data_IF_499952012058
#
_entry.id   IF_499952012058
#
_cell.length_a   1.000
_cell.length_b   1.000
_cell.length_c   1.000
_cell.angle_alpha   90.00
_cell.angle_beta   90.00
_cell.angle_gamma   90.00
#
_symmetry.space_group_name_H-M   'P 1'
#
loop_
_entity.id
_entity.type
_entity.pdbx_description
1 polymer ?
#
# COMPACT_ATOMS: atom_id res chain seq x y z
N UNK A 1 -5.89 7.67 -10.97
CA UNK A 1 -4.67 6.55 -10.35
C UNK A 1 -4.48 6.15 -11.69
N UNK A 2 -3.52 6.28 -12.44
CA UNK A 2 -2.94 6.14 -13.33
C UNK A 2 -2.24 4.41 -13.83
N UNK A 3 -1.49 4.62 -12.74
CA UNK A 3 -0.89 3.26 -12.48
C UNK A 3 0.17 3.25 -13.78
N UNK A 4 0.34 4.17 -15.09
CA UNK A 4 1.10 4.04 -16.10
C UNK A 4 2.15 3.35 -16.32
N UNK A 5 2.90 3.40 -15.44
CA UNK A 5 4.81 2.37 -15.68
C UNK A 5 4.10 0.99 -15.82
N UNK A 6 2.88 0.35 -15.08
CA UNK A 6 2.54 -0.87 -15.02
C UNK A 6 1.40 -1.26 -16.19
N UNK A 7 1.09 -0.38 -17.02
CA UNK A 7 0.03 -0.69 -17.96
C UNK A 7 0.66 -0.06 -19.49
N UNK A 8 1.15 -0.43 -20.43
CA UNK A 8 1.80 -0.26 -21.35
C UNK A 8 0.78 0.17 -22.40
N UNK A 9 -0.13 -0.55 -22.39
CA UNK A 9 -1.45 -0.17 -23.04
C UNK A 9 -1.92 1.18 -23.05
N UNK A 10 -2.37 1.33 -21.86
CA UNK A 10 -2.93 2.92 -21.70
C UNK A 10 -1.91 3.73 -22.09
N UNK A 11 -0.10 3.75 -21.66
CA UNK A 11 0.03 4.84 -21.83
C UNK A 11 0.38 5.00 -23.39
N UNK A 12 -0.01 3.94 -24.61
CA UNK A 12 0.17 3.65 -26.03
C UNK A 12 -1.08 4.78 -26.36
N UNK A 13 -2.31 4.28 -25.71
CA UNK A 13 -3.88 5.23 -25.84
C UNK A 13 -4.15 6.19 -25.33
N UNK A 14 -3.32 7.13 -24.34
CA UNK A 14 -3.03 8.39 -23.80
C UNK A 14 -2.14 9.04 -24.66
N UNK A 15 -1.32 8.62 -24.92
CA UNK A 15 -0.01 9.06 -26.05
C UNK A 15 -0.67 9.29 -27.68
N UNK A 16 -1.34 7.92 -28.17
CA UNK A 16 -2.11 8.91 -29.31
C UNK A 16 -3.00 9.27 -29.57
N UNK A 17 -3.94 9.46 -28.55
CA UNK A 17 -5.13 10.66 -28.09
C UNK A 17 -4.79 11.30 -27.63
N UNK A 18 -3.27 11.94 -27.55
CA UNK A 18 -2.81 13.00 -26.78
C UNK A 18 -3.50 13.64 -25.69
N UNK A 19 -3.96 12.98 -24.95
CA UNK A 19 -4.98 12.97 -23.83
C UNK A 19 -3.25 14.00 -23.07
N UNK A 20 -3.98 14.65 -21.98
CA UNK A 20 -3.36 15.21 -21.25
C UNK A 20 -3.97 14.51 -19.70
N UNK A 21 -2.95 14.04 -18.81
CA UNK A 21 -3.08 13.10 -18.21
C UNK A 21 -2.36 13.71 -16.63
N UNK A 22 -2.98 13.75 -15.59
CA UNK A 22 -2.86 14.24 -14.00
C UNK A 22 -3.23 12.82 -13.51
N UNK A 23 -1.94 12.33 -12.80
CA UNK A 23 -1.68 11.60 -11.95
C UNK A 23 -1.81 11.79 -10.72
N UNK A 24 -3.19 11.27 -9.74
CA UNK A 24 -2.86 11.48 -8.41
C UNK A 24 -1.97 10.74 -7.48
N UNK A 25 -1.12 9.89 -8.22
CA UNK A 25 -0.62 8.66 -7.12
C UNK A 25 1.03 9.91 -7.14
N UNK A 26 1.45 10.98 -8.46
CA UNK A 26 2.15 11.37 -8.42
C UNK A 26 2.27 13.12 -7.98
N UNK A 27 1.39 13.35 -7.66
CA UNK A 27 0.78 14.80 -7.02
C UNK A 27 1.98 14.77 -5.59
N UNK A 28 2.90 15.74 -5.64
CA UNK A 28 3.72 16.00 -4.19
C UNK A 28 3.10 17.42 -3.64
N UNK A 29 3.05 17.05 -2.61
CA UNK A 29 3.63 18.56 -1.39
C UNK A 29 4.72 19.10 -1.79
N UNK A 30 4.89 20.38 -1.05
CA UNK A 30 6.03 20.89 -0.62
C UNK A 30 7.10 19.95 -0.13
N UNK A 31 6.71 19.00 1.20
CA UNK A 31 7.48 18.33 1.50
C UNK A 31 8.54 16.78 1.02
N UNK A 32 7.98 16.84 -0.24
CA UNK A 32 8.05 15.63 -1.15
C UNK A 32 7.33 14.40 -0.74
N UNK A 33 5.84 14.86 0.13
CA UNK A 33 4.83 13.85 0.01
C UNK A 33 3.73 13.25 -1.08
N UNK A 34 3.21 12.48 -0.89
CA UNK A 34 2.02 12.08 -2.06
C UNK A 34 1.28 12.08 -1.43
N UNK A 35 0.22 13.23 -1.36
CA UNK A 35 -0.73 13.83 -0.52
C UNK A 35 -2.11 12.97 -0.47
N UNK A 36 -2.48 13.20 -2.35
CA UNK A 36 -3.48 11.69 -2.74
C UNK A 36 -3.21 10.46 -2.78
N UNK A 37 -1.99 10.17 -2.57
CA UNK A 37 -1.80 8.75 -2.44
C UNK A 37 -2.24 8.14 -1.10
N UNK A 38 -2.24 9.31 -0.13
CA UNK A 38 -2.21 9.06 2.02
C UNK A 38 -3.75 8.47 1.83
N UNK A 39 -4.99 8.82 1.35
CA UNK A 39 -6.08 8.38 1.77
C UNK A 39 -6.24 7.33 1.38
N UNK A 40 -5.65 6.51 0.28
CA UNK A 40 -5.91 5.37 -0.35
C UNK A 40 -5.25 4.02 0.65
N UNK A 41 -3.92 4.46 1.05
CA UNK A 41 -3.14 4.00 2.03
C UNK A 41 -3.49 3.95 3.41
N UNK A 42 -4.07 4.91 4.01
CA UNK A 42 -5.43 4.66 5.14
C UNK A 42 -6.04 3.66 4.94
N UNK A 43 -7.25 3.93 4.20
CA UNK A 43 -7.73 2.55 4.01
C UNK A 43 -7.30 1.28 3.81
N UNK A 44 -6.55 1.19 3.05
CA UNK A 44 -5.77 -0.06 2.69
C UNK A 44 -5.12 -0.93 3.83
N UNK A 45 -4.34 -0.03 4.75
CA UNK A 45 -4.21 -0.65 6.12
C UNK A 45 -4.89 -0.89 6.92
N UNK A 46 -5.85 -0.13 7.16
CA UNK A 46 -7.20 -0.83 7.57
C UNK A 46 -7.83 -1.73 7.54
N UNK A 47 -8.19 -1.70 6.13
CA UNK A 47 -8.56 -3.03 5.70
C UNK A 47 -7.78 -4.03 5.33
N UNK A 48 -6.56 -4.33 5.76
CA UNK A 48 -5.86 -5.20 5.80
C UNK A 48 -6.00 -6.51 7.18
N UNK A 49 -6.59 -5.18 8.27
CA UNK A 49 -6.44 -6.19 9.37
C UNK A 49 -7.65 -6.54 9.77
N UNK A 50 -8.59 -5.89 9.33
CA UNK A 50 -10.32 -6.36 9.27
C UNK A 50 -10.29 -7.56 8.35
N UNK A 51 -9.39 -7.62 7.17
CA UNK A 51 -9.27 -8.81 6.40
C UNK A 51 -8.89 -10.25 6.82
N UNK A 52 -7.66 -9.56 7.25
CA UNK A 52 -6.83 -10.68 8.34
C UNK A 52 -7.38 -11.55 9.70
N UNK A 53 -8.21 -10.68 10.07
CA UNK A 53 -9.08 -11.22 11.05
C UNK A 53 -10.75 -12.11 10.37
N UNK A 54 -11.09 -11.36 9.48
CA UNK A 54 -11.96 -12.26 8.76
C UNK A 54 -11.54 -14.07 8.21
N UNK A 55 -10.22 -13.75 7.85
CA UNK A 55 -9.54 -15.18 7.46
C UNK A 55 -9.09 -16.11 7.90
N UNK A 56 -8.99 -15.69 9.44
CA UNK A 56 -8.61 -16.05 10.91
C UNK A 56 -10.00 -17.03 10.88
N UNK A 57 -10.76 -16.84 10.72
CA UNK A 57 -12.13 -17.66 11.09
C UNK A 57 -11.94 -19.09 10.74
N UNK A 58 -12.45 -20.02 10.76
CA UNK A 58 -12.98 -21.71 10.75
C UNK A 58 -13.64 -21.63 9.30
N UNK A 59 -14.49 -20.40 9.36
CA UNK A 59 -14.97 -20.50 7.85
C UNK A 59 -14.91 -20.08 6.83
N UNK A 60 -13.68 -19.07 7.28
CA UNK A 60 -13.07 -18.69 6.00
C UNK A 60 -11.41 -19.38 5.70
N UNK A 61 -11.46 -20.73 6.55
CA UNK A 61 -9.98 -21.34 5.75
C UNK A 61 -9.21 -20.98 6.95
N UNK A 62 -9.22 -19.86 7.90
CA UNK A 62 -8.16 -19.94 9.04
C UNK A 62 -7.97 -21.14 9.82
N UNK A 63 -6.95 -20.42 11.38
CA UNK A 63 -6.91 -21.05 12.29
C UNK A 63 -7.60 -21.19 13.21
N UNK A 64 -8.30 -20.21 13.41
CA UNK A 64 -9.70 -20.29 14.15
C UNK A 64 -9.22 -19.47 15.42
N UNK A 65 -8.34 -18.07 15.37
CA UNK A 65 -7.79 -17.20 16.10
C UNK A 65 -8.78 -16.34 16.21
N UNK A 66 -9.10 -15.61 17.42
CA UNK A 66 -9.79 -14.22 17.57
C UNK A 66 -8.47 -13.23 17.91
N UNK A 67 -8.13 -12.29 17.14
CA UNK A 67 -7.48 -11.48 17.28
C UNK A 67 -7.04 -10.83 18.79
N UNK A 68 -8.17 -10.58 19.54
CA UNK A 68 -8.30 -9.90 20.92
C UNK A 68 -8.23 -11.12 21.58
N UNK A 69 -8.22 -12.23 21.59
CA UNK A 69 -8.61 -13.53 22.65
C UNK A 69 -9.73 -13.16 23.55
N UNK A 70 -9.58 -13.89 24.73
CA UNK A 70 -10.85 -13.53 25.89
C UNK A 70 -9.67 -13.63 27.07
N UNK A 71 -10.38 -13.57 28.27
CA UNK A 71 -9.83 -13.64 29.69
C UNK A 71 -9.52 -15.19 29.53
N UNK A 72 -7.99 -15.25 30.21
CA UNK A 72 -7.40 -16.48 30.20
C UNK A 72 -6.74 -17.29 28.47
N UNK A 73 -7.18 -16.43 27.79
CA UNK A 73 -6.85 -16.96 25.86
C UNK A 73 -6.10 -15.87 26.10
N UNK A 74 -4.87 -16.19 24.92
CA UNK A 74 -3.73 -15.39 24.67
C UNK A 74 -4.26 -14.86 23.34
N UNK A 75 -3.80 -13.59 23.15
CA UNK A 75 -4.10 -12.81 21.83
C UNK A 75 -3.23 -12.82 20.54
N UNK A 76 -3.88 -12.87 19.67
CA UNK A 76 -3.64 -13.27 18.25
C UNK A 76 -2.38 -12.30 18.05
N UNK A 77 -1.52 -12.73 17.24
CA UNK A 77 -0.19 -11.63 17.26
C UNK A 77 -0.59 -11.02 15.38
N UNK A 78 -0.41 -9.95 15.35
CA UNK A 78 -0.16 -9.39 14.27
C UNK A 78 1.25 -8.65 14.07
N UNK A 79 1.44 -9.19 12.62
CA UNK A 79 3.29 -8.53 12.08
C UNK A 79 3.46 -7.61 10.95
N UNK A 80 3.79 -6.52 11.06
CA UNK A 80 3.11 -5.85 10.18
C UNK A 80 4.92 -5.34 9.49
N UNK A 81 5.26 -5.25 8.53
CA UNK A 81 5.94 -5.36 7.56
C UNK A 81 6.02 -4.04 7.17
N UNK A 82 6.95 -2.90 7.40
CA UNK A 82 6.84 -1.23 7.12
C UNK A 82 6.31 -0.46 7.67
N UNK A 83 6.62 0.14 8.66
CA UNK A 83 6.05 1.33 9.22
C UNK A 83 5.39 3.02 9.09
N UNK A 84 5.24 2.61 7.44
CA UNK A 84 4.35 3.98 6.61
C UNK A 84 2.97 4.21 6.95
N UNK A 85 2.39 4.78 5.81
CA UNK A 85 0.63 5.21 6.13
C UNK A 85 0.23 3.74 6.44
N UNK A 86 0.40 3.01 5.75
CA UNK A 86 -0.17 1.63 5.73
C UNK A 86 -0.20 0.91 7.04
N UNK A 87 1.29 0.73 7.13
CA UNK A 87 1.49 -0.40 8.40
C UNK A 87 1.02 0.23 9.63
N UNK A 88 1.35 1.94 9.78
CA UNK A 88 0.67 2.69 10.93
C UNK A 88 -1.01 2.16 11.45
N UNK A 89 -1.62 2.87 10.17
CA UNK A 89 -3.19 2.48 10.25
C UNK A 89 -3.42 0.85 10.08
N UNK A 90 -2.61 -0.13 9.74
CA UNK A 90 -2.64 -1.45 9.84
C UNK A 90 -2.74 -2.00 11.49
N UNK A 91 -1.53 -0.64 12.52
CA UNK A 91 -1.80 -1.04 14.01
C UNK A 91 -2.59 -0.61 14.65
N UNK A 92 -3.43 0.73 14.17
CA UNK A 92 -4.15 1.20 15.09
C UNK A 92 -5.43 0.59 14.86
N UNK A 93 -5.64 -0.65 14.22
CA UNK A 93 -7.28 -1.25 14.05
C UNK A 93 -6.52 -2.70 14.26
N UNK A 94 -5.55 -2.90 14.34
CA UNK A 94 -4.92 -4.28 15.24
C UNK A 94 -5.03 -4.37 16.88
N UNK A 95 -4.63 -3.19 16.96
CA UNK A 95 -4.86 -2.47 18.50
C UNK A 95 -5.61 -2.56 19.01
N UNK A 96 -7.01 -1.90 18.25
CA UNK A 96 -8.70 -1.70 18.35
C UNK A 96 -8.74 -3.12 18.54
N UNK A 97 -8.62 -3.66 17.87
CA UNK A 97 -9.24 -5.33 18.03
C UNK A 97 -8.60 -5.54 19.02
N UNK A 98 -7.60 -5.84 19.74
CA UNK A 98 -7.05 -5.63 20.96
C UNK A 98 -6.00 -7.12 20.66
N UNK A 99 -5.25 -6.77 19.64
CA UNK A 99 -4.61 -7.83 19.00
C UNK A 99 -3.41 -7.83 19.79
N UNK A 100 -1.82 -8.52 19.90
CA UNK A 100 -0.78 -8.19 20.22
C UNK A 100 0.42 -7.50 18.76
N UNK A 101 0.92 -6.63 18.26
CA UNK A 101 1.29 -5.85 17.67
C UNK A 101 2.48 -5.55 17.40
N UNK A 102 3.01 -6.44 16.15
CA UNK A 102 4.98 -6.00 16.27
C UNK A 102 4.06 -5.35 15.16
N UNK A 103 5.64 -4.46 14.52
CA UNK A 103 5.65 -3.57 13.51
C UNK A 103 7.43 -3.98 13.23
N UNK A 104 7.46 -3.81 11.52
CA UNK A 104 9.06 -3.96 11.66
C UNK A 104 9.44 -2.87 10.45
N UNK A 105 10.56 -1.71 10.69
CA UNK A 105 10.66 -0.79 9.92
C UNK A 105 12.60 -0.62 9.66
N UNK A 106 13.32 -0.08 8.34
CA UNK A 106 14.36 0.42 8.44
C UNK A 106 14.47 1.04 8.59
N UNK A 107 13.78 2.68 9.41
CA UNK A 107 13.90 3.67 9.75
C UNK A 107 13.92 3.59 11.37
N UNK A 108 14.90 3.63 12.00
CA UNK A 108 15.08 4.03 13.48
C UNK A 108 14.50 4.93 13.77
N UNK A 109 14.61 6.49 12.90
CA UNK A 109 13.51 7.54 13.65
C UNK A 109 11.95 7.20 13.40
N UNK A 110 11.53 6.22 11.95
CA UNK A 110 10.21 5.92 12.13
C UNK A 110 9.79 5.62 13.35
N UNK A 111 10.87 4.32 13.67
CA UNK A 111 10.32 3.43 14.75
C UNK A 111 9.80 4.23 15.91
N UNK A 112 10.90 5.59 16.34
CA UNK A 112 10.43 6.34 17.18
C UNK A 112 9.15 6.77 17.33
N UNK A 113 9.00 7.47 15.85
CA UNK A 113 7.88 8.12 15.58
C UNK A 113 6.43 7.29 16.18
N UNK A 114 6.58 5.72 15.99
CA UNK A 114 5.33 4.75 15.90
C UNK A 114 5.57 4.65 17.57
N UNK A 115 6.65 4.54 18.39
CA UNK A 115 6.49 4.68 19.91
C UNK A 115 5.99 5.73 20.29
N UNK A 116 6.61 6.87 20.25
CA UNK A 116 5.56 8.06 20.07
C UNK A 116 3.74 8.41 20.01
N UNK A 117 3.37 7.26 18.61
CA UNK A 117 2.04 7.37 18.56
C UNK A 117 1.44 6.62 19.11
N UNK A 118 1.83 5.10 19.56
CA UNK A 118 1.15 3.90 19.91
C UNK A 118 1.90 3.60 21.40
N UNK A 119 2.40 4.66 21.99
CA UNK A 119 3.65 3.94 23.45
C UNK A 119 3.70 2.50 23.27
N UNK A 120 3.40 1.99 24.72
CA UNK A 120 3.99 0.79 25.10
C UNK A 120 3.17 -0.45 24.47
N UNK A 121 2.05 0.27 23.72
CA UNK A 121 0.86 -0.65 22.91
C UNK A 121 1.43 -1.68 21.78
N UNK A 122 2.46 -1.39 21.45
CA UNK A 122 2.89 -2.29 20.31
C UNK A 122 4.84 -2.42 20.38
N UNK A 123 5.50 -3.48 19.76
CA UNK A 123 6.62 -3.61 19.92
C UNK A 123 7.28 -3.25 18.65
N UNK A 124 7.79 -2.60 18.68
CA UNK A 124 8.81 -2.50 17.23
C UNK A 124 10.10 -2.88 16.81
N UNK A 125 10.51 -3.37 16.09
CA UNK A 125 11.58 -3.72 15.51
C UNK A 125 12.31 -3.01 14.69
N UNK A 126 13.85 -3.80 14.18
CA UNK A 126 14.56 -3.26 13.36
C UNK A 126 14.32 -4.44 12.01
N UNK A 127 13.79 -3.96 11.05
CA UNK A 127 13.76 -4.41 10.01
C UNK A 127 14.94 -4.96 9.08
N UNK A 128 15.43 -6.15 9.94
CA UNK A 128 16.43 -7.10 9.35
C UNK A 128 15.91 -9.03 8.93
N UNK A 129 16.68 -9.69 8.22
CA UNK A 129 16.20 -10.73 8.13
C UNK A 129 16.27 -11.89 9.60
N UNK A 130 16.42 -11.56 10.64
CA UNK A 130 16.62 -12.43 11.61
C UNK A 130 15.41 -11.86 12.18
N UNK A 131 14.95 -10.32 12.68
CA UNK A 131 13.69 -9.90 13.36
C UNK A 131 12.37 -10.26 12.18
N UNK A 132 12.39 -10.38 11.29
CA UNK A 132 11.11 -10.90 10.03
C UNK A 132 11.23 -12.04 10.47
N UNK A 133 12.20 -13.24 10.40
CA UNK A 133 11.38 -14.72 10.56
C UNK A 133 11.10 -14.73 12.18
N UNK A 134 11.73 -14.18 12.59
CA UNK A 134 11.38 -14.52 14.27
C UNK A 134 10.04 -14.55 14.29
N UNK A 135 9.64 -12.63 13.64
CA UNK A 135 8.31 -12.51 13.92
C UNK A 135 6.98 -13.17 13.05
N UNK A 136 7.38 -13.36 11.56
CA UNK A 136 6.52 -13.88 10.87
C UNK A 136 6.32 -15.43 11.41
N UNK A 137 7.14 -16.08 11.62
CA UNK A 137 7.03 -17.94 12.13
C UNK A 137 6.16 -17.78 13.24
N UNK A 138 5.54 -16.40 14.24
CA UNK A 138 4.88 -16.58 15.44
C UNK A 138 3.38 -15.81 15.38
N UNK A 139 3.22 -15.29 13.78
CA UNK A 139 2.01 -14.26 13.85
C UNK A 139 0.98 -14.90 13.05
N UNK A 140 -0.58 -14.71 13.99
CA UNK A 140 -1.40 -14.82 13.14
C UNK A 140 -1.78 -14.86 11.90
N UNK A 141 -1.72 -13.17 11.81
CA UNK A 141 -1.61 -12.20 10.38
C UNK A 141 0.00 -11.67 10.26
N UNK A 142 0.24 -11.75 8.77
CA UNK A 142 0.94 -10.88 8.62
C UNK A 142 0.87 -9.77 7.57
N UNK A 143 1.19 -8.31 7.55
CA UNK A 143 0.59 -7.42 6.85
C UNK A 143 2.08 -6.77 6.00
N UNK A 144 2.35 -7.77 4.78
CA UNK A 144 2.97 -6.47 3.74
C UNK A 144 3.04 -4.90 3.83
N UNK A 145 3.03 -3.94 3.88
CA UNK A 145 3.22 -2.51 4.38
C UNK A 145 4.31 -1.94 3.24
N UNK A 146 4.97 -2.73 2.75
CA UNK A 146 6.49 -1.73 2.38
C UNK A 146 5.83 -1.17 0.93
N UNK A 147 5.68 0.13 0.49
CA UNK A 147 6.05 0.48 -0.87
C UNK A 147 7.08 1.62 -0.94
N UNK A 148 7.57 1.39 -2.43
CA UNK A 148 8.85 2.46 -2.54
C UNK A 148 8.27 2.61 -3.66
N UNK A 149 7.81 4.10 -4.14
CA UNK A 149 7.28 5.01 -5.04
C UNK A 149 8.14 4.74 -6.10
N UNK A 150 7.64 3.97 -7.08
CA UNK A 150 8.32 3.82 -8.80
C UNK A 150 9.66 2.74 -8.84
N UNK A 151 9.56 2.04 -7.75
CA UNK A 151 10.44 0.90 -7.79
C UNK A 151 9.68 -0.57 -6.90
N UNK A 152 10.33 -1.03 -7.41
CA UNK A 152 9.49 -2.98 -6.77
C UNK A 152 10.59 -2.70 -5.08
N UNK A 153 9.71 -3.11 -4.44
CA UNK A 153 10.00 -3.37 -2.95
C UNK A 153 10.84 -4.66 -2.75
N UNK A 154 12.01 -5.00 -2.47
CA UNK A 154 12.67 -6.30 -2.35
C UNK A 154 11.60 -7.63 -1.51
N UNK A 155 11.75 -8.55 -2.09
CA UNK A 155 11.18 -9.65 -0.95
C UNK A 155 11.63 -10.28 0.00
N UNK A 156 10.92 -9.50 1.09
CA UNK A 156 11.78 -8.86 2.76
C UNK A 156 11.08 -11.04 3.60
N UNK A 157 9.64 -10.81 3.36
CA UNK A 157 9.44 -12.33 3.65
C UNK A 157 9.66 -13.44 2.74
N UNK A 158 11.06 -14.50 3.13
CA UNK A 158 11.56 -15.74 1.94
C UNK A 158 9.90 -16.83 2.31
N UNK A 159 9.84 -17.61 1.36
CA UNK A 159 9.35 -18.91 0.89
C UNK A 159 9.49 -19.77 2.11
N UNK A 160 10.58 -19.69 2.95
CA UNK A 160 11.28 -20.75 3.77
C UNK A 160 10.53 -20.07 5.08
N UNK A 161 10.45 -18.73 5.24
CA UNK A 161 9.80 -18.12 6.52
C UNK A 161 8.06 -18.39 6.56
N UNK A 162 7.25 -18.44 5.21
CA UNK A 162 6.06 -18.82 5.24
C UNK A 162 5.83 -20.38 5.66
N UNK A 163 6.83 -21.03 5.06
CA UNK A 163 6.75 -22.48 5.21
C UNK A 163 6.80 -22.66 7.16
N UNK A 164 7.31 -22.08 7.56
CA UNK A 164 7.90 -22.33 9.07
C UNK A 164 6.39 -21.32 10.12
N UNK A 165 4.72 -20.75 9.30
CA UNK A 165 4.37 -19.92 9.79
C UNK A 165 3.30 -21.20 10.24
N UNK A 166 2.27 -20.95 11.51
CA UNK A 166 1.07 -21.74 11.65
C UNK A 166 -0.01 -22.17 10.36
N UNK A 167 -0.29 -23.73 10.34
CA UNK A 167 -0.78 -24.02 9.64
C UNK A 167 -2.69 -22.79 9.74
N UNK A 168 -3.07 -22.38 8.66
CA UNK A 168 -4.02 -21.31 8.75
C UNK A 168 -4.10 -20.00 9.56
N UNK A 169 -2.60 -19.40 9.43
CA UNK A 169 -2.44 -18.53 9.76
C UNK A 169 -2.34 -17.20 7.97
N UNK A 170 -2.68 -15.99 8.24
CA UNK A 170 -3.15 -15.28 6.90
C UNK A 170 -1.79 -14.37 7.13
N UNK A 171 -1.83 -13.88 5.31
CA UNK A 171 -0.73 -13.21 4.95
C UNK A 171 -1.86 -12.25 4.17
N UNK A 172 -1.80 -10.87 4.43
CA UNK A 172 -2.09 -9.43 3.48
C UNK A 172 -0.97 -8.80 2.90
N UNK A 173 -0.60 -9.02 1.35
CA UNK A 173 0.02 -8.25 1.02
C UNK A 173 -0.45 -7.24 0.37
N UNK A 174 -0.30 -5.69 0.71
CA UNK A 174 -1.11 -4.65 0.45
C UNK A 174 -0.57 -4.26 -1.42
N UNK A 175 0.86 -4.17 -1.37
CA UNK A 175 1.37 -3.78 -2.13
C UNK A 175 1.39 -4.65 -3.25
N UNK A 176 1.07 -5.69 -3.36
CA UNK A 176 1.23 -7.08 -4.03
C UNK A 176 1.55 -6.44 -5.77
N UNK A 177 0.41 -5.93 -5.72
CA UNK A 177 0.07 -4.96 -7.54
C UNK A 177 1.49 -3.88 -7.93
N UNK A 178 2.12 -3.86 -6.58
CA UNK A 178 4.23 -3.59 -7.19
C UNK A 178 4.79 -3.91 -6.80
N UNK A 179 4.82 -5.47 -6.95
CA UNK A 179 5.29 -6.38 -6.56
C UNK A 179 5.54 -7.39 -4.95
N UNK A 180 5.43 -6.46 -4.08
CA UNK A 180 4.87 -6.64 -2.63
C UNK A 180 5.95 -6.85 -2.33
N UNK A 181 6.10 -7.50 -0.78
CA UNK A 181 7.34 -8.30 -0.26
C UNK A 181 7.08 -9.39 0.21
N UNK A 182 6.12 -10.00 -0.23
CA UNK A 182 6.13 -11.56 0.01
C UNK A 182 6.48 -12.57 -1.35
N UNK A 183 7.35 -13.79 -0.76
CA UNK A 183 8.06 -13.79 -2.10
C UNK A 183 6.72 -14.82 -2.54
N UNK A 184 5.86 -15.39 -1.73
CA UNK A 184 4.56 -16.71 -1.61
C UNK A 184 4.01 -15.81 -1.76
N UNK A 185 3.95 -14.58 -2.52
CA UNK A 185 2.63 -13.84 -2.91
C UNK A 185 2.91 -13.58 -4.20
N UNK A 186 2.70 -14.70 -5.39
CA UNK A 186 3.23 -14.70 -6.64
C UNK A 186 2.37 -14.40 -7.64
N UNK A 187 1.20 -14.25 -7.63
CA UNK A 187 0.13 -13.74 -8.38
C UNK A 187 -0.90 -12.80 -7.67
N UNK A 188 -1.74 -11.82 -8.00
CA UNK A 188 -2.64 -10.82 -7.53
C UNK A 188 -3.95 -11.63 -7.75
N UNK A 189 -4.57 -11.72 -6.31
CA UNK A 189 -6.19 -12.09 -6.57
C UNK A 189 -7.07 -10.83 -7.25
N UNK A 190 -8.52 -11.22 -6.77
CA UNK A 190 -9.61 -10.47 -7.12
C UNK A 190 -10.88 -10.12 -5.94
N UNK A 191 -11.20 -9.35 -5.77
CA UNK A 191 -12.20 -9.33 -4.60
C UNK A 191 -13.63 -10.41 -4.61
N UNK A 192 -13.34 -11.14 -6.11
CA UNK A 192 -14.53 -12.14 -6.18
C UNK A 192 -13.75 -13.86 -5.72
N UNK A 193 -12.50 -13.87 -5.60
CA UNK A 193 -11.36 -14.82 -5.25
C UNK A 193 -10.16 -13.95 -4.69
N UNK A 194 -10.65 -13.89 -3.54
CA UNK A 194 -9.71 -12.95 -2.85
C UNK A 194 -8.35 -13.85 -2.20
N UNK A 195 -8.49 -14.51 -2.13
CA UNK A 195 -7.40 -15.93 -1.14
C UNK A 195 -6.83 -17.13 -1.77
N UNK A 196 -5.47 -17.51 -1.63
CA UNK A 196 -5.51 -18.68 -1.77
C UNK A 196 -4.37 -19.14 -1.25
N UNK A 197 -4.39 -20.38 -0.89
CA UNK A 197 -3.62 -21.41 0.14
C UNK A 197 -2.12 -21.44 -0.33
N UNK A 198 -1.14 -21.59 0.28
CA UNK A 198 0.36 -21.85 -0.01
C UNK A 198 0.72 -21.99 1.44
N UNK A 199 1.70 -23.70 1.38
CA UNK A 199 2.49 -23.74 2.89
C UNK A 199 1.04 -23.66 4.22
N UNK A 200 -0.02 -24.00 3.85
CA UNK A 200 -0.90 -24.24 5.06
C UNK A 200 -1.58 -22.91 5.56
N UNK A 201 -0.89 -21.46 4.37
CA UNK A 201 -0.97 -20.34 4.99
C UNK A 201 -1.88 -19.78 3.80
N UNK A 202 -3.10 -18.88 4.33
CA UNK A 202 -3.34 -18.27 3.49
C UNK A 202 -3.33 -17.16 2.70
N UNK A 203 -3.24 -16.32 1.37
CA UNK A 203 -2.55 -15.53 0.92
C UNK A 203 -3.54 -14.74 0.34
N UNK A 204 -4.32 -13.21 1.50
CA UNK A 204 -4.62 -12.19 0.02
C UNK A 204 -3.99 -11.66 -0.44
N UNK A 205 -4.19 -11.30 -1.42
CA UNK A 205 -3.40 -10.26 -2.67
C UNK A 205 -4.22 -9.65 -3.49
N UNK A 206 -5.27 -9.05 -3.43
CA UNK A 206 -5.95 -8.49 -4.02
C UNK A 206 -5.29 -7.02 -4.11
N UNK A 207 -5.34 -7.37 -5.48
CA UNK A 207 -4.89 -5.29 -6.18
C UNK A 207 -6.35 -4.79 -5.94
N UNK A 208 -5.95 -3.04 -5.40
CA UNK A 208 -6.79 -2.06 -4.60
C UNK A 208 -7.92 -2.55 -3.53
N UNK A 209 -7.20 -3.09 -2.81
CA UNK A 209 -7.93 -3.04 -1.88
C UNK A 209 -8.91 -2.15 -1.41
N UNK A 210 -8.88 -0.59 -1.28
CA UNK A 210 -9.80 0.33 -1.26
C UNK A 210 -10.89 -0.10 -1.74
N UNK A 211 -11.21 -0.02 -3.21
CA UNK A 211 -11.80 -0.96 -3.62
C UNK A 211 -13.28 -1.58 -3.04
N UNK A 212 -12.82 -2.76 -2.03
CA UNK A 212 -13.59 -3.12 -0.74
C UNK A 212 -14.61 -2.29 -0.14
N UNK A 213 -14.26 -1.12 0.25
CA UNK A 213 -15.31 -0.22 0.63
C UNK A 213 -15.42 1.46 -0.08
N UNK A 214 -15.63 1.38 -1.76
CA UNK A 214 -15.70 2.29 -2.65
C UNK A 214 -16.16 3.55 -1.79
N UNK A 215 -17.44 3.36 -1.10
CA UNK A 215 -17.91 4.80 -0.43
C UNK A 215 -17.30 5.40 0.11
N UNK A 216 -16.32 4.95 1.17
CA UNK A 216 -15.37 5.51 2.18
C UNK A 216 -14.26 6.04 1.22
N UNK A 217 -14.01 4.86 0.69
CA UNK A 217 -12.38 5.28 -0.27
C UNK A 217 -13.00 6.95 -1.14
N UNK A 218 -13.95 6.52 -1.78
CA UNK A 218 -14.58 7.95 -2.78
C UNK A 218 -14.52 9.17 -1.86
N UNK A 219 -15.08 9.23 -1.13
CA UNK A 219 -15.34 10.40 0.05
C UNK A 219 -13.77 11.13 0.66
N UNK A 220 -13.23 10.03 1.41
CA UNK A 220 -11.69 10.21 1.25
C UNK A 220 -11.03 10.94 0.13
N UNK A 221 -10.87 10.30 -1.11
CA UNK A 221 -10.47 10.55 -2.54
C UNK A 221 -10.58 12.13 -2.65
N UNK A 222 -12.12 12.17 -2.90
CA UNK A 222 -12.99 13.57 -3.31
C UNK A 222 -12.60 14.28 -2.20
N UNK A 223 -12.58 14.57 -0.61
CA UNK A 223 -12.04 15.39 0.19
C UNK A 223 -10.31 15.78 -0.36
N UNK A 224 -9.65 15.24 -0.42
CA UNK A 224 -8.27 16.08 -1.03
C UNK A 224 -7.57 16.24 -2.30
N UNK A 225 -8.93 15.51 -3.10
CA UNK A 225 -8.58 15.71 -4.65
C UNK A 225 -9.23 17.39 -4.92
N UNK A 226 -10.35 17.44 -4.26
CA UNK A 226 -11.26 18.76 -5.37
C UNK A 226 -10.43 19.92 -5.00
N UNK A 227 -9.16 20.31 -4.52
CA UNK A 227 -8.83 21.57 -4.17
C UNK A 227 -8.00 21.25 -6.01
N UNK A 228 -6.97 20.49 -6.16
CA UNK A 228 -7.04 20.69 -7.56
C UNK A 228 -7.55 21.02 -8.81
N UNK A 229 -8.89 19.65 -8.54
CA UNK A 229 -9.73 19.94 -9.69
C UNK A 229 -10.13 21.49 -9.88
N UNK A 230 -10.22 21.79 -8.81
CA UNK A 230 -11.22 23.38 -8.79
C UNK A 230 -10.03 24.54 -9.23
N UNK A 231 -8.77 24.01 -9.02
CA UNK A 231 -7.68 24.93 -9.47
C UNK A 231 -7.41 24.82 -11.10
N UNK A 232 -7.50 23.75 -11.46
CA UNK A 232 -7.47 23.05 -12.64
C UNK A 232 -8.58 23.82 -13.75
N UNK A 233 -9.91 23.69 -13.47
CA UNK A 233 -10.77 24.37 -13.79
C UNK A 233 -11.12 25.75 -13.72
N UNK A 234 -10.67 26.36 -12.60
CA UNK A 234 -10.68 27.98 -12.56
C UNK A 234 -9.64 28.82 -13.40
N UNK A 235 -8.12 27.90 -13.18
CA UNK A 235 -7.48 28.90 -13.34
C UNK A 235 -7.15 28.44 -14.82
N UNK A 236 -7.23 27.16 -15.35
CA UNK A 236 -6.85 26.77 -16.78
C UNK A 236 -5.50 25.65 -16.77
N UNK A 237 -5.71 24.61 -17.62
CA UNK A 237 -3.93 23.68 -16.65
C UNK A 237 -3.25 24.18 -17.07
N UNK A 238 -2.40 24.95 -17.95
CA UNK A 238 -1.06 26.11 -18.03
C UNK A 238 -0.81 26.47 -16.85
N UNK A 239 -1.66 27.29 -16.06
CA UNK A 239 -1.59 28.44 -14.95
C UNK A 239 -1.87 27.65 -13.90
N UNK A 240 -2.50 26.27 -13.81
CA UNK A 240 -2.36 26.17 -12.43
C UNK A 240 -1.28 24.91 -11.96
N UNK A 241 -0.58 24.19 -13.13
CA UNK A 241 0.64 23.56 -13.50
C UNK A 241 1.90 24.36 -12.80
N UNK A 242 1.48 25.91 -13.43
CA UNK A 242 3.18 26.84 -13.53
C UNK A 242 2.68 27.07 -11.82
N UNK A 243 1.50 27.57 -11.42
CA UNK A 243 1.42 28.21 -9.91
C UNK A 243 1.80 26.88 -9.24
N UNK A 244 1.23 25.78 -9.11
CA UNK A 244 1.71 24.67 -8.45
C UNK A 244 2.67 23.22 -8.80
N UNK A 245 3.89 23.21 -8.13
CA UNK A 245 4.96 22.59 -8.40
C UNK A 245 4.39 20.90 -8.04
N UNK A 246 3.44 20.66 -6.74
CA UNK A 246 2.86 19.65 -6.76
C UNK A 246 2.11 18.78 -8.06
N UNK A 247 1.15 19.83 -7.97
CA UNK A 247 0.37 19.55 -8.86
C UNK A 247 0.95 19.32 -10.42
N UNK A 248 1.87 20.04 -10.87
CA UNK A 248 2.91 19.50 -12.39
C UNK A 248 3.66 18.00 -12.35
N UNK A 249 3.76 17.89 -10.75
CA UNK A 249 4.42 16.89 -10.04
C UNK A 249 3.24 15.75 -10.89
N UNK A 250 2.36 15.59 -10.80
CA UNK A 250 0.83 15.29 -11.00
C UNK A 250 1.07 14.98 -12.54
N UNK A 251 1.38 15.67 -13.59
CA UNK A 251 1.49 15.81 -15.33
C UNK A 251 1.91 14.40 -15.69
N UNK A 252 1.65 13.53 -15.78
CA UNK A 252 2.65 12.04 -16.77
C UNK A 252 2.49 11.99 -18.09
N UNK A 253 1.42 12.62 -18.87
CA UNK A 253 1.18 12.97 -20.45
C UNK A 253 0.41 14.13 -20.74
N UNK A 254 1.35 14.66 -21.85
CA UNK A 254 0.51 16.16 -22.53
C UNK A 254 1.39 16.34 -23.98
N UNK A 255 0.39 16.34 -24.64
CA UNK A 255 0.66 16.51 -26.05
C UNK A 255 1.30 15.53 -26.99
N UNK A 256 1.03 13.85 -26.40
CA UNK A 256 0.90 13.11 -27.01
C UNK A 256 3.21 12.61 -26.08
N UNK A 257 3.38 13.12 -25.26
CA UNK A 257 5.11 12.97 -24.99
C UNK A 257 4.55 12.23 -23.32
N UNK A 258 5.42 11.15 -22.71
CA UNK A 258 5.42 11.11 -21.49
C UNK A 258 6.60 12.43 -21.25
N UNK A 259 5.50 12.93 -19.54
CA UNK A 259 5.89 14.54 -19.06
C UNK A 259 6.36 13.61 -17.58
N UNK A 260 6.42 12.24 -17.20
CA UNK A 260 6.68 12.04 -15.74
C UNK A 260 7.83 11.08 -16.18
N UNK A 261 9.29 11.53 -15.27
CA UNK A 261 10.46 10.71 -15.52
C UNK A 261 10.54 8.87 -14.94
N UNK A 262 9.71 8.90 -13.60
CA UNK A 262 9.48 7.90 -13.63
C UNK A 262 8.62 6.53 -13.94
N UNK A 263 7.63 7.24 -14.92
CA UNK A 263 7.16 6.96 -15.81
C UNK A 263 7.43 6.09 -16.98
N UNK A 264 8.21 7.40 -17.53
CA UNK A 264 9.10 7.11 -18.58
C UNK A 264 10.15 6.07 -18.19
N UNK A 265 10.53 5.70 -17.31
CA UNK A 265 12.02 5.04 -16.86
C UNK A 265 11.35 3.53 -17.07
N UNK A 266 9.63 3.47 -16.11
CA UNK A 266 9.49 2.19 -15.55
C UNK A 266 8.57 1.91 -17.14
N UNK A 267 8.29 2.55 -18.46
CA UNK A 267 7.99 1.56 -19.90
C UNK A 267 9.33 1.96 -20.70
N UNK A 268 10.53 1.62 -20.29
CA UNK A 268 11.68 1.87 -21.00
C UNK A 268 11.16 3.22 -22.83
N UNK A 269 11.02 4.36 -21.80
CA UNK A 269 10.50 5.22 -23.11
C UNK A 269 11.44 6.39 -22.88
N UNK A 270 11.32 7.29 -23.79
CA UNK A 270 11.54 8.85 -24.04
C UNK A 270 10.86 9.60 -22.77
N UNK A 271 11.35 10.85 -22.36
CA UNK A 271 10.55 11.57 -21.38
C UNK A 271 11.05 13.02 -21.54
N UNK A 272 9.85 13.61 -21.97
CA UNK A 272 9.95 15.01 -22.62
C UNK A 272 9.18 15.99 -21.02
N UNK A 273 10.37 16.77 -20.29
CA UNK A 273 9.89 17.71 -19.05
C UNK A 273 9.13 18.97 -19.08
N UNK A 274 7.97 18.59 -18.70
CA UNK A 274 6.49 19.41 -18.82
C UNK A 274 6.50 20.33 -19.23
N UNK A 275 8.11 21.28 -18.35
CA UNK A 275 8.26 22.53 -18.55
C UNK A 275 9.34 23.01 -20.15
N UNK A 276 9.34 21.96 -20.74
CA UNK A 276 9.59 22.79 -22.17
C UNK A 276 7.91 22.61 -22.94
N UNK A 277 6.79 21.94 -22.75
CA UNK A 277 5.93 22.13 -23.17
C UNK A 277 4.50 23.04 -23.26
N UNK A 278 5.04 24.03 -22.20
CA UNK A 278 3.77 24.49 -21.67
C UNK A 278 4.49 26.26 -21.86
#
# INVERSE_FOLDING_TARGET
YLHMAAAPELADAMLAAKTTGVAYETVRDTEGQLPLLVPMSEVAGRMAVQIGAHFLTKQAGGSGVLLGGVPGVPKGKVTIIGGGVVGTHAARIALGLGAQVTILDISAKRLSVLEDVFGHQIQTLMSNPFNIEASVREADVVIGAVLIPGAKAPKLVTDDMVQQMRPGSVIVDVAVDQGGVIATADRVTTHDEPVYEKHGVLHYAVANIPGAVARTSTIALTNVTLPYIEALAGKGFKKAILEDAGLREGVTTYQGQLTSQPVAEGLERDYTPISELV
#
